data_IF_628386928859
#
_entry.id   IF_628386928859
#
_cell.length_a   1.000
_cell.length_b   1.000
_cell.length_c   1.000
_cell.angle_alpha   90.00
_cell.angle_beta   90.00
_cell.angle_gamma   90.00
#
_symmetry.space_group_name_H-M   'P 1'
#
loop_
_entity.id
_entity.type
_entity.pdbx_description
1 polymer ?
#
# COMPACT_ATOMS: atom_id res chain seq x y z
N UNK A 1 -23.56 -6.74 87.73
CA UNK A 1 -24.73 -5.76 88.30
C UNK A 1 -24.51 -4.77 88.10
N UNK A 2 -25.87 -4.12 87.55
CA UNK A 2 -25.68 -2.67 88.13
C UNK A 2 -24.58 -1.23 87.32
N UNK A 3 -25.30 -0.27 86.52
CA UNK A 3 -26.28 0.17 86.05
C UNK A 3 -25.98 1.68 85.63
N UNK A 4 -26.83 2.00 84.61
CA UNK A 4 -27.10 3.41 84.26
C UNK A 4 -26.39 4.33 83.54
N UNK A 5 -26.62 5.04 82.56
CA UNK A 5 -26.83 6.38 82.58
C UNK A 5 -27.47 6.58 81.09
N UNK A 6 -28.57 7.38 81.11
CA UNK A 6 -29.00 8.18 80.08
C UNK A 6 -28.47 9.46 79.81
N UNK A 7 -28.70 9.70 78.16
CA UNK A 7 -28.92 11.00 77.90
C UNK A 7 -29.06 11.08 76.03
N UNK A 8 -30.24 10.97 75.66
CA UNK A 8 -30.88 12.20 74.89
C UNK A 8 -29.62 12.82 74.18
N UNK A 9 -30.34 12.88 72.76
CA UNK A 9 -30.76 13.68 72.04
C UNK A 9 -31.21 13.37 70.38
N UNK A 10 -31.78 14.21 70.08
CA UNK A 10 -32.17 14.60 68.38
C UNK A 10 -32.34 13.24 67.74
N UNK A 11 -34.11 12.69 67.69
CA UNK A 11 -34.69 12.35 66.48
C UNK A 11 -34.44 13.32 65.38
N UNK A 12 -33.99 13.33 64.02
CA UNK A 12 -34.28 13.30 62.91
C UNK A 12 -34.96 12.92 62.00
N UNK A 13 -36.07 13.15 61.79
CA UNK A 13 -36.61 12.54 60.44
C UNK A 13 -36.65 12.75 59.60
N UNK A 14 -36.96 11.87 58.86
CA UNK A 14 -37.60 11.57 57.31
C UNK A 14 -36.70 11.46 56.07
N UNK A 15 -36.07 10.99 55.18
CA UNK A 15 -37.21 11.27 54.15
C UNK A 15 -36.78 9.66 53.56
N UNK A 16 -38.02 8.95 52.99
CA UNK A 16 -38.20 7.80 51.81
C UNK A 16 -37.82 9.34 50.88
N UNK A 17 -37.06 8.85 49.55
CA UNK A 17 -37.12 9.35 48.39
C UNK A 17 -36.40 8.08 47.41
N UNK A 18 -36.95 7.65 46.48
CA UNK A 18 -36.96 7.60 45.15
C UNK A 18 -35.58 6.62 44.59
N UNK A 19 -35.52 5.33 44.10
CA UNK A 19 -34.89 4.31 43.52
C UNK A 19 -35.13 5.37 41.77
N UNK A 20 -34.19 5.99 41.66
CA UNK A 20 -34.62 6.98 40.31
C UNK A 20 -33.30 5.80 39.34
N UNK A 21 -33.88 4.99 38.30
CA UNK A 21 -32.77 4.35 37.25
C UNK A 21 -32.48 4.99 36.42
N UNK A 22 -31.38 5.60 35.82
CA UNK A 22 -31.35 6.28 34.69
C UNK A 22 -30.44 5.41 33.90
N UNK A 23 -31.71 5.20 32.71
CA UNK A 23 -31.30 4.82 31.86
C UNK A 23 -30.71 5.28 30.73
N UNK A 24 -29.37 4.96 30.53
CA UNK A 24 -28.42 5.55 29.94
C UNK A 24 -28.76 5.26 28.94
N UNK A 25 -29.75 5.79 26.95
CA UNK A 25 -29.27 5.18 26.09
C UNK A 25 -28.42 5.21 25.06
N UNK A 26 -27.67 4.11 25.08
CA UNK A 26 -26.09 4.05 24.64
C UNK A 26 -26.92 4.22 22.80
N UNK A 27 -26.37 5.34 22.28
CA UNK A 27 -26.19 4.99 21.00
C UNK A 27 -25.11 4.83 20.12
N UNK A 28 -26.00 3.68 19.53
CA UNK A 28 -25.00 2.77 18.59
C UNK A 28 -24.81 2.78 17.27
N UNK A 29 -24.23 4.20 17.29
CA UNK A 29 -23.87 4.31 15.74
C UNK A 29 -22.57 3.61 15.30
N UNK A 30 -22.80 1.93 14.97
CA UNK A 30 -22.86 0.92 14.47
C UNK A 30 -23.18 0.69 12.78
N UNK A 31 -22.84 1.76 12.07
CA UNK A 31 -23.13 1.14 10.68
C UNK A 31 -21.69 1.82 9.86
N UNK A 32 -20.35 1.88 9.55
CA UNK A 32 -19.49 1.87 8.46
C UNK A 32 -19.93 0.67 7.62
N UNK A 33 -20.49 1.18 7.01
CA UNK A 33 -20.92 0.02 5.43
C UNK A 33 -19.46 0.13 4.91
N UNK A 34 -19.11 -1.12 5.35
CA UNK A 34 -17.97 -1.36 4.16
C UNK A 34 -18.25 -1.11 2.74
N UNK A 35 -17.62 -0.01 1.91
CA UNK A 35 -18.23 0.44 0.57
C UNK A 35 -17.57 -1.06 -0.30
N UNK A 36 -18.61 -1.69 -0.86
CA UNK A 36 -18.19 -3.36 -1.19
C UNK A 36 -17.89 -2.16 -2.84
N UNK A 37 -16.04 -2.78 -2.93
CA UNK A 37 -15.83 -2.48 -4.24
C UNK A 37 -16.54 -3.48 -4.94
N UNK A 38 -16.75 -2.92 -6.54
CA UNK A 38 -18.08 -4.06 -7.20
C UNK A 38 -16.56 -5.17 -7.99
N UNK A 39 -17.22 -6.35 -8.10
CA UNK A 39 -16.38 -7.00 -8.64
C UNK A 39 -16.09 -6.85 -10.26
N UNK A 40 -14.73 -6.64 -11.02
CA UNK A 40 -14.69 -6.47 -11.76
C UNK A 40 -14.57 -7.70 -12.84
N UNK A 41 -15.89 -6.99 -13.83
CA UNK A 41 -16.39 -7.81 -14.92
C UNK A 41 -15.80 -7.09 -16.09
N UNK A 42 -15.76 -7.88 -17.46
CA UNK A 42 -15.17 -7.97 -18.66
C UNK A 42 -15.20 -6.60 -19.11
N UNK A 43 -16.00 -5.99 -18.87
CA UNK A 43 -16.60 -3.98 -19.12
C UNK A 43 -15.72 -3.38 -18.66
N UNK A 44 -15.39 -3.37 -17.54
CA UNK A 44 -14.57 -2.79 -16.35
C UNK A 44 -13.48 -2.98 -16.24
N UNK A 45 -12.37 -3.72 -16.92
CA UNK A 45 -11.42 -3.80 -17.17
C UNK A 45 -10.99 -3.09 -18.17
N UNK A 46 -12.03 -2.87 -19.38
CA UNK A 46 -11.79 -1.74 -20.17
C UNK A 46 -11.99 -0.62 -20.22
N UNK A 47 -13.14 -0.22 -18.54
CA UNK A 47 -13.21 0.98 -17.95
C UNK A 47 -11.99 1.25 -17.80
N UNK A 48 -11.30 1.26 -17.64
CA UNK A 48 -9.68 1.02 -16.69
C UNK A 48 -8.06 1.58 -17.51
N UNK A 49 -8.71 1.48 -19.29
CA UNK A 49 -7.23 1.68 -20.20
C UNK A 49 -7.11 3.26 -20.31
N UNK A 50 -6.15 3.66 -20.69
CA UNK A 50 -5.63 4.93 -21.08
C UNK A 50 -7.05 5.06 -22.48
N UNK A 51 -6.66 6.13 -22.84
CA UNK A 51 -7.68 6.97 -23.84
C UNK A 51 -7.16 6.36 -25.25
N UNK A 52 -7.70 5.78 -26.49
CA UNK A 52 -7.21 5.43 -27.69
C UNK A 52 -6.32 4.03 -27.26
N UNK A 53 -6.31 3.26 -25.93
CA UNK A 53 -5.78 2.01 -25.76
C UNK A 53 -6.42 1.19 -26.36
N UNK A 54 -5.82 -0.01 -26.75
CA UNK A 54 -7.55 -1.07 -27.10
C UNK A 54 -6.61 -2.48 -25.96
N UNK A 55 -7.46 -3.32 -25.45
CA UNK A 55 -7.45 -4.33 -25.05
C UNK A 55 -6.62 -5.32 -25.85
N UNK A 56 -5.43 -5.77 -24.88
CA UNK A 56 -5.46 -7.39 -25.52
C UNK A 56 -5.78 -8.73 -24.66
N UNK A 57 -6.67 -9.22 -25.31
CA UNK A 57 -7.29 -10.49 -25.32
C UNK A 57 -6.75 -11.93 -25.83
N UNK A 58 -6.45 -12.73 -25.30
CA UNK A 58 -6.12 -13.02 -23.80
C UNK A 58 -4.85 -12.53 -23.53
N UNK A 59 -5.31 -11.91 -22.19
CA UNK A 59 -3.60 -11.74 -21.42
C UNK A 59 -2.32 -12.64 -21.82
N UNK A 60 -1.16 -12.30 -22.66
CA UNK A 60 -0.25 -13.26 -22.24
C UNK A 60 0.83 -12.80 -21.44
N UNK A 61 1.10 -14.12 -20.45
CA UNK A 61 1.90 -14.00 -19.50
C UNK A 61 3.41 -13.34 -19.62
N UNK A 62 3.71 -12.74 -18.69
CA UNK A 62 5.24 -12.58 -18.82
C UNK A 62 5.74 -13.51 -18.05
N UNK A 63 6.99 -14.09 -19.19
CA UNK A 63 8.10 -14.35 -18.19
C UNK A 63 8.69 -13.87 -17.12
N UNK A 64 9.67 -14.71 -16.39
CA UNK A 64 10.56 -14.10 -15.39
C UNK A 64 11.66 -12.96 -16.22
N UNK A 65 12.27 -13.86 -17.03
CA UNK A 65 13.59 -13.23 -17.84
C UNK A 65 12.95 -12.20 -18.22
N UNK A 66 11.80 -12.03 -18.89
CA UNK A 66 11.54 -10.73 -19.60
C UNK A 66 11.02 -9.29 -18.30
N UNK A 67 10.80 -9.82 -17.04
CA UNK A 67 10.46 -8.46 -16.10
C UNK A 67 11.77 -8.83 -15.35
N UNK A 68 12.75 -9.24 -15.17
CA UNK A 68 13.87 -9.03 -14.44
C UNK A 68 14.84 -7.77 -14.78
N UNK A 69 15.05 -7.85 -16.16
CA UNK A 69 16.10 -6.32 -16.71
C UNK A 69 14.89 -5.29 -16.08
N UNK A 70 13.57 -4.89 -16.02
CA UNK A 70 12.51 -3.93 -15.91
C UNK A 70 12.64 -3.56 -14.25
N UNK A 71 12.77 -5.04 -13.25
CA UNK A 71 13.40 -4.96 -11.75
C UNK A 71 14.69 -4.24 -11.74
N UNK A 72 15.54 -5.00 -12.19
CA UNK A 72 16.75 -4.64 -11.70
C UNK A 72 16.86 -2.88 -12.16
N UNK A 73 16.30 -2.35 -13.39
CA UNK A 73 16.82 -0.91 -13.54
C UNK A 73 15.81 -0.22 -12.48
N UNK A 74 14.99 -0.31 -11.84
CA UNK A 74 14.24 -0.20 -10.67
C UNK A 74 15.12 -0.15 -8.95
N UNK A 75 15.18 -0.92 -9.14
CA UNK A 75 16.39 -1.40 -7.67
C UNK A 75 18.01 -0.32 -7.94
N UNK A 76 18.46 -0.18 -9.61
CA UNK A 76 19.28 0.15 -9.96
C UNK A 76 19.28 2.16 -9.43
N UNK A 77 18.09 2.19 -10.02
CA UNK A 77 17.44 3.84 -10.02
C UNK A 77 17.22 3.86 -8.11
N UNK A 78 16.91 3.19 -7.44
CA UNK A 78 17.14 3.40 -6.00
C UNK A 78 18.83 3.83 -5.25
N UNK A 79 19.44 3.20 -5.48
CA UNK A 79 19.96 2.52 -5.65
C UNK A 79 21.39 4.28 -6.05
N UNK A 80 21.27 4.96 -6.99
CA UNK A 80 21.55 5.98 -7.42
C UNK A 80 21.12 7.05 -7.16
N UNK A 81 19.71 7.31 -6.41
CA UNK A 81 18.57 8.17 -6.06
C UNK A 81 18.37 8.41 -7.30
N UNK A 82 17.80 7.72 -8.27
CA UNK A 82 17.40 8.03 -9.42
C UNK A 82 16.01 7.53 -9.90
N UNK A 83 15.66 7.12 -9.03
CA UNK A 83 14.25 6.31 -8.91
C UNK A 83 13.11 7.37 -9.37
N UNK A 84 12.97 8.79 -9.32
CA UNK A 84 12.16 9.71 -9.72
C UNK A 84 12.04 9.54 -11.09
N UNK A 85 13.15 9.50 -12.16
CA UNK A 85 12.87 9.38 -13.39
C UNK A 85 12.43 7.88 -13.66
N UNK A 86 12.06 6.62 -12.95
CA UNK A 86 11.40 5.04 -13.36
C UNK A 86 10.03 5.29 -12.88
N UNK A 87 9.77 6.42 -12.03
CA UNK A 87 8.45 6.78 -11.76
C UNK A 87 7.63 7.22 -12.92
N UNK A 88 6.09 6.99 -13.27
CA UNK A 88 5.63 7.06 -14.52
C UNK A 88 5.12 8.21 -14.02
N UNK A 89 4.55 9.12 -14.89
CA UNK A 89 3.85 10.05 -14.82
C UNK A 89 2.29 10.38 -13.80
N UNK A 90 1.93 9.43 -14.11
CA UNK A 90 0.42 8.78 -13.28
C UNK A 90 0.93 8.01 -11.93
N UNK A 91 1.95 8.22 -11.43
CA UNK A 91 2.56 6.92 -10.35
C UNK A 91 1.57 8.03 -9.12
N UNK A 92 1.25 7.49 -7.89
CA UNK A 92 0.06 8.06 -6.80
C UNK A 92 1.23 8.77 -6.05
N UNK A 93 0.60 9.55 -5.53
CA UNK A 93 2.19 10.40 -4.50
C UNK A 93 3.40 10.09 -4.37
N UNK A 94 3.41 10.26 -5.97
CA UNK A 94 5.47 10.08 -6.44
C UNK A 94 6.42 10.94 -5.42
N UNK A 95 5.88 12.30 -4.94
CA UNK A 95 6.33 13.28 -4.15
C UNK A 95 6.58 12.33 -2.89
N UNK A 96 5.88 12.03 -2.00
CA UNK A 96 5.59 11.41 -0.96
C UNK A 96 6.44 9.96 -0.66
N UNK A 97 6.63 9.36 -2.02
CA UNK A 97 7.15 8.04 -1.83
C UNK A 97 8.78 8.62 -2.26
N UNK A 98 8.81 9.23 -2.98
CA UNK A 98 10.27 9.96 -2.82
C UNK A 98 10.97 11.11 -1.86
N UNK A 99 10.12 12.01 -0.83
CA UNK A 99 10.32 12.30 0.80
C UNK A 99 10.48 10.97 1.31
N UNK A 100 9.42 9.99 1.33
CA UNK A 100 9.66 8.74 2.53
C UNK A 100 11.33 8.35 2.21
N UNK A 101 11.47 8.10 0.66
CA UNK A 101 13.19 7.24 0.85
C UNK A 101 14.19 7.90 1.19
N UNK A 102 14.20 9.42 0.93
CA UNK A 102 14.80 10.60 1.18
C UNK A 102 15.23 10.80 2.83
N UNK A 103 14.22 10.91 3.47
CA UNK A 103 13.95 10.95 5.06
C UNK A 103 14.11 9.54 6.15
N UNK A 104 13.86 8.37 5.52
CA UNK A 104 13.79 6.99 6.07
C UNK A 104 15.21 6.06 5.80
N UNK A 105 15.36 6.24 4.78
CA UNK A 105 16.17 5.56 4.25
C UNK A 105 17.60 6.14 4.90
N UNK A 106 18.85 5.38 4.65
CA UNK A 106 20.44 5.86 5.41
C UNK A 106 21.09 6.01 4.10
N UNK A 107 21.65 7.34 4.27
CA UNK A 107 22.68 7.79 3.43
C UNK A 107 23.42 6.59 2.57
N UNK A 108 23.93 6.05 2.98
CA UNK A 108 24.81 5.10 2.51
C UNK A 108 23.93 3.75 2.18
N UNK A 109 22.60 3.63 2.15
CA UNK A 109 21.98 2.59 2.00
C UNK A 109 22.07 2.44 0.40
N UNK A 110 22.45 0.85 0.08
CA UNK A 110 21.63 0.22 -0.82
C UNK A 110 20.78 -0.83 -1.12
N UNK A 111 20.13 -1.19 -1.60
CA UNK A 111 18.86 -2.23 -2.09
C UNK A 111 19.25 -3.29 -3.08
N UNK A 112 19.71 -4.16 -2.57
CA UNK A 112 19.40 -5.93 -3.57
C UNK A 112 18.95 -6.11 -3.79
N UNK A 113 18.34 -6.84 -5.33
CA UNK A 113 17.55 -8.28 -5.82
C UNK A 113 18.41 -9.50 -5.16
N UNK A 114 17.56 -10.25 -4.35
CA UNK A 114 18.34 -11.13 -3.90
C UNK A 114 17.46 -12.20 -4.59
N UNK A 115 16.03 -12.38 -5.16
CA UNK A 115 15.28 -13.52 -5.73
C UNK A 115 13.81 -13.04 -6.20
N UNK A 116 13.62 -13.41 -7.30
CA UNK A 116 11.75 -13.01 -7.71
C UNK A 116 11.28 -14.00 -7.17
N UNK A 117 10.17 -14.01 -6.35
CA UNK A 117 9.20 -15.03 -6.41
C UNK A 117 8.09 -15.14 -6.54
N UNK A 118 7.57 -14.45 -7.56
CA UNK A 118 6.06 -14.45 -8.45
C UNK A 118 5.90 -13.42 -9.36
N UNK A 119 5.44 -13.41 -10.22
CA UNK A 119 5.13 -12.63 -11.50
C UNK A 119 3.66 -12.41 -12.30
N UNK A 120 3.20 -11.57 -11.88
CA UNK A 120 1.38 -11.91 -12.06
C UNK A 120 1.42 -10.64 -13.31
N UNK A 121 0.86 -10.76 -14.63
CA UNK A 121 0.57 -9.96 -15.32
C UNK A 121 -1.46 -9.15 -15.07
N UNK A 122 -1.13 -8.26 -15.21
CA UNK A 122 -2.35 -8.25 -14.41
C UNK A 122 -3.05 -6.97 -15.47
N UNK A 123 -2.43 -6.48 -16.69
CA UNK A 123 -3.32 -5.63 -17.38
C UNK A 123 -2.30 -5.58 -18.63
N UNK A 124 -3.15 -5.64 -20.14
CA UNK A 124 -2.49 -5.89 -21.45
C UNK A 124 -3.07 -5.00 -21.98
N UNK A 125 -1.74 -4.51 -22.81
CA UNK A 125 -3.07 -3.37 -24.02
C UNK A 125 -2.13 -2.72 -24.93
N UNK A 126 -2.79 -2.52 -26.11
CA UNK A 126 -2.33 -1.47 -27.01
C UNK A 126 -2.12 -0.11 -26.95
N UNK A 127 -1.22 0.30 -26.84
CA UNK A 127 -1.53 1.97 -27.17
C UNK A 127 -0.32 2.83 -28.54
N UNK A 128 -1.03 3.75 -28.91
CA UNK A 128 -0.39 4.40 -30.51
C UNK A 128 1.48 4.73 -29.65
N UNK A 129 2.04 4.91 -30.26
CA UNK A 129 3.10 5.03 -30.06
C UNK A 129 3.38 6.46 -30.08
N UNK A 130 4.35 7.40 -29.12
CA UNK A 130 4.22 8.78 -29.30
C UNK A 130 5.43 8.95 -30.00
N UNK A 131 6.32 7.59 -30.68
CA UNK A 131 7.67 8.09 -31.02
C UNK A 131 7.39 8.11 -32.82
N UNK A 132 6.33 6.89 -33.18
CA UNK A 132 6.25 6.61 -34.40
C UNK A 132 4.89 6.86 -34.56
N UNK A 133 4.85 7.90 -35.76
CA UNK A 133 3.00 7.89 -36.38
C UNK A 133 2.45 6.58 -36.85
N UNK A 134 1.17 6.51 -36.67
CA UNK A 134 0.48 5.16 -37.05
C UNK A 134 1.17 3.80 -36.51
N UNK A 135 1.99 3.71 -35.42
CA UNK A 135 2.85 2.67 -35.01
C UNK A 135 1.87 2.11 -33.50
N UNK A 136 1.98 1.21 -33.48
CA UNK A 136 1.45 0.88 -31.74
C UNK A 136 2.59 -0.06 -31.49
N UNK A 137 1.97 0.32 -29.75
CA UNK A 137 3.23 -0.61 -28.34
C UNK A 137 2.61 -1.61 -27.41
N UNK A 138 2.66 -2.41 -27.22
CA UNK A 138 2.56 -3.52 -26.30
C UNK A 138 2.58 -2.86 -24.67
N UNK A 139 2.11 -2.69 -23.86
CA UNK A 139 2.18 -2.33 -22.37
C UNK A 139 1.32 -3.27 -21.76
N UNK A 140 2.23 -3.57 -20.80
CA UNK A 140 1.97 -4.44 -19.80
C UNK A 140 1.90 -4.07 -18.57
N UNK A 141 1.17 -3.90 -17.79
CA UNK A 141 1.41 -3.86 -16.34
C UNK A 141 1.60 -5.25 -15.15
N UNK A 142 2.15 -5.43 -14.44
CA UNK A 142 2.65 -6.35 -14.07
C UNK A 142 3.15 -6.60 -12.48
N UNK A 143 2.28 -7.21 -12.05
CA UNK A 143 2.88 -6.97 -10.46
C UNK A 143 4.34 -7.85 -10.04
N UNK A 144 5.23 -7.68 -9.02
CA UNK A 144 6.19 -8.56 -9.43
C UNK A 144 6.45 -9.14 -7.33
N UNK A 145 6.33 -10.08 -7.15
CA UNK A 145 6.66 -10.18 -5.84
C UNK A 145 8.01 -10.91 -6.02
N UNK A 146 9.33 -9.62 -5.23
CA UNK A 146 10.57 -10.13 -5.13
C UNK A 146 11.19 -9.82 -3.51
N UNK A 147 12.02 -10.58 -3.74
CA UNK A 147 12.92 -10.41 -1.83
C UNK A 147 14.12 -9.53 -2.34
N UNK A 148 14.45 -8.76 -1.32
CA UNK A 148 14.97 -7.41 -1.50
C UNK A 148 16.04 -7.44 -0.04
N UNK A 149 17.21 -6.72 -0.06
CA UNK A 149 17.95 -7.05 1.15
C UNK A 149 18.61 -5.13 1.21
N UNK A 150 18.33 -4.43 2.15
CA UNK A 150 18.64 -3.18 2.20
C UNK A 150 20.33 -3.31 3.18
N UNK A 151 21.09 -2.81 2.48
CA UNK A 151 22.73 -3.21 3.03
C UNK A 151 23.07 -1.89 3.41
N UNK A 152 23.24 -1.48 4.43
CA UNK A 152 23.89 -0.30 4.66
C UNK A 152 24.53 -0.05 6.57
N UNK A 153 25.80 1.07 6.47
CA UNK A 153 26.45 1.35 7.96
C UNK A 153 25.47 2.26 9.16
N UNK A 154 25.18 1.38 10.08
CA UNK A 154 24.69 1.78 11.45
C UNK A 154 25.47 3.05 11.94
N UNK A 155 24.54 3.46 12.82
CA UNK A 155 25.42 5.16 13.17
C UNK A 155 26.42 4.49 14.29
N UNK A 156 26.98 3.49 14.66
CA UNK A 156 28.23 2.47 15.42
C UNK A 156 29.35 2.22 14.76
N UNK A 157 28.75 2.42 13.55
CA UNK A 157 30.01 2.21 12.16
C UNK A 157 30.15 0.62 11.81
N UNK A 158 28.55 -0.41 12.27
CA UNK A 158 28.48 -1.81 12.42
C UNK A 158 27.68 -1.78 10.54
N UNK A 159 27.98 -2.78 10.05
CA UNK A 159 27.47 -2.82 8.80
C UNK A 159 26.24 -4.15 9.00
N UNK A 160 25.19 -3.50 8.48
CA UNK A 160 23.82 -3.52 8.49
C UNK A 160 23.12 -4.34 7.59
N UNK A 161 22.79 -5.74 7.35
CA UNK A 161 21.85 -6.43 6.27
C UNK A 161 20.17 -6.32 7.16
N UNK A 162 19.16 -5.92 5.92
CA UNK A 162 17.90 -6.11 6.37
C UNK A 162 16.77 -6.63 5.59
N UNK A 163 16.88 -8.11 5.45
CA UNK A 163 15.83 -8.54 4.32
C UNK A 163 14.48 -8.05 4.44
N UNK A 164 13.57 -8.18 3.20
CA UNK A 164 12.43 -7.73 2.86
C UNK A 164 11.96 -8.63 1.50
N UNK A 165 10.49 -8.49 1.82
CA UNK A 165 9.89 -9.12 0.91
C UNK A 165 8.82 -8.40 0.09
N UNK A 166 8.99 -7.65 -1.10
CA UNK A 166 7.89 -6.66 -1.51
C UNK A 166 7.41 -6.55 -2.97
N UNK A 167 6.32 -6.15 -3.30
CA UNK A 167 5.70 -5.95 -4.52
C UNK A 167 6.13 -5.05 -5.06
N UNK A 168 6.26 -5.13 -6.83
CA UNK A 168 6.58 -3.97 -7.30
C UNK A 168 5.54 -4.15 -8.42
N UNK A 169 4.96 -2.96 -8.87
CA UNK A 169 3.69 -2.74 -10.00
C UNK A 169 4.66 -2.36 -11.36
N UNK A 170 4.81 -2.92 -11.78
CA UNK A 170 5.50 -2.44 -13.24
C UNK A 170 4.61 -1.83 -14.41
N UNK A 171 5.40 -1.00 -15.12
CA UNK A 171 4.77 -1.01 -16.58
C UNK A 171 6.00 -1.39 -17.89
N UNK A 172 5.77 -2.38 -18.20
CA UNK A 172 7.27 -2.88 -19.39
C UNK A 172 6.04 -2.33 -20.70
N UNK A 173 6.89 -1.85 -21.33
CA UNK A 173 6.51 -1.76 -23.21
C UNK A 173 7.30 -1.91 -23.65
N UNK A 174 6.95 -2.63 -24.96
CA UNK A 174 7.40 -4.12 -25.62
C UNK A 174 6.95 -2.67 -27.00
N UNK A 175 7.84 -2.83 -28.18
CA UNK A 175 7.91 -2.59 -29.62
C UNK A 175 7.35 -3.79 -29.95
N UNK A 176 6.32 -3.19 -31.01
CA UNK A 176 4.99 -4.33 -31.76
C UNK A 176 6.32 -5.00 -32.60
N UNK A 177 6.13 -6.61 -32.52
CA UNK A 177 7.23 -7.45 -33.16
C UNK A 177 6.25 -7.67 -34.74
#
# INVERSE_FOLDING_TARGET
>A
MNATMISRTAVRRMLLGGMAVAIVFVTADARQFRYLQPIATPSTRSAALPAGATPVEPIVALSRDQVEPALTRVIESWNSQALGEQLGDGFYDKSRLLDAIDTTAPRDASLRLQSIQGVQTLQQYLEPDPVTEGSTRLVSRVSVTARTQLEFTAGDGSFTRRPGVNEFILRITHPEQ
#
